data_IF_968266151080
#
_entry.id   IF_968266151080
#
_cell.length_a   1.000
_cell.length_b   1.000
_cell.length_c   1.000
_cell.angle_alpha   90.00
_cell.angle_beta   90.00
_cell.angle_gamma   90.00
#
_symmetry.space_group_name_H-M   'P 1'
#
loop_
_entity.id
_entity.type
_entity.pdbx_description
1 polymer ?
#
# COMPACT_ATOMS: atom_id res chain seq x y z
N UNK A 1 -3.99 6.30 -29.52
CA UNK A 1 -4.06 7.03 -28.12
C UNK A 1 -4.01 8.47 -28.81
N UNK A 2 -4.51 8.96 -28.28
CA UNK A 2 -4.52 10.91 -28.55
C UNK A 2 -3.59 11.34 -27.16
N UNK A 3 -2.73 12.00 -27.16
CA UNK A 3 -1.74 12.32 -26.66
C UNK A 3 -2.29 14.02 -26.01
N UNK A 4 -2.18 14.23 -25.05
CA UNK A 4 -2.96 15.11 -24.36
C UNK A 4 -1.58 16.44 -23.82
N UNK A 5 -1.37 17.79 -24.17
CA UNK A 5 -0.32 18.30 -23.60
C UNK A 5 -0.67 18.75 -22.40
N UNK A 6 0.40 18.22 -21.34
CA UNK A 6 0.44 18.79 -20.07
C UNK A 6 1.06 19.91 -20.00
N UNK A 7 0.07 21.18 -19.30
CA UNK A 7 0.60 22.24 -18.65
C UNK A 7 1.69 22.04 -17.69
N UNK A 8 2.95 22.97 -17.99
CA UNK A 8 3.83 23.01 -16.72
C UNK A 8 3.70 24.18 -16.02
N UNK A 9 2.46 24.00 -15.40
CA UNK A 9 2.15 24.50 -14.31
C UNK A 9 1.24 23.62 -12.66
N UNK A 10 1.79 23.57 -11.65
CA UNK A 10 1.00 23.16 -10.73
C UNK A 10 -0.44 23.09 -10.44
N UNK A 11 -1.11 22.77 -10.50
CA UNK A 11 -2.68 22.86 -9.79
C UNK A 11 -2.40 23.37 -8.36
N UNK A 12 -3.15 24.33 -8.00
CA UNK A 12 -3.55 25.12 -6.95
C UNK A 12 -3.58 23.72 -5.88
N UNK A 13 -2.76 23.88 -4.58
CA UNK A 13 -2.35 22.69 -3.40
C UNK A 13 -3.68 22.44 -3.45
N UNK A 14 -4.81 23.37 -2.72
CA UNK A 14 -5.78 22.88 -1.79
C UNK A 14 -7.36 22.48 -2.91
N UNK A 15 -6.83 23.00 -4.02
CA UNK A 15 -8.11 22.89 -5.42
C UNK A 15 -7.60 21.19 -5.67
N UNK A 16 -6.44 21.08 -5.75
CA UNK A 16 -5.98 19.21 -5.89
C UNK A 16 -6.16 18.55 -5.24
N UNK A 17 -6.05 18.81 -3.72
CA UNK A 17 -6.26 18.08 -2.14
C UNK A 17 -7.93 17.93 -2.00
N UNK A 18 -8.25 19.11 -2.34
CA UNK A 18 -10.14 18.81 -2.40
C UNK A 18 -10.76 17.81 -3.37
N UNK A 19 -9.89 17.71 -4.71
CA UNK A 19 -10.67 16.60 -5.45
C UNK A 19 -10.17 15.53 -5.44
N UNK A 20 -9.01 15.14 -5.17
CA UNK A 20 -8.13 13.92 -4.36
C UNK A 20 -8.93 13.25 -3.46
N UNK A 21 -9.14 13.85 -2.06
CA UNK A 21 -9.82 13.89 -1.09
C UNK A 21 -11.42 13.18 -1.72
N UNK A 22 -12.40 14.03 -2.15
CA UNK A 22 -13.34 13.97 -2.85
C UNK A 22 -12.88 12.61 -3.81
N UNK A 23 -12.77 12.10 -4.79
CA UNK A 23 -12.15 10.86 -5.21
C UNK A 23 -12.21 9.90 -4.07
N UNK A 24 -11.05 9.78 -3.02
CA UNK A 24 -10.88 8.42 -2.56
C UNK A 24 -11.98 8.89 -1.49
N UNK A 25 -13.45 9.69 -1.21
CA UNK A 25 -14.67 9.29 -0.32
C UNK A 25 -15.57 8.84 -1.18
N UNK A 26 -15.35 8.93 -2.86
CA UNK A 26 -17.07 8.50 -3.34
C UNK A 26 -16.34 7.38 -4.22
N UNK A 27 -15.60 7.24 -4.18
CA UNK A 27 -14.88 5.92 -5.37
C UNK A 27 -15.49 4.88 -4.71
N UNK A 28 -15.98 3.87 -5.52
CA UNK A 28 -16.37 2.79 -4.84
C UNK A 28 -16.20 1.47 -5.94
N UNK A 29 -15.13 0.41 -5.49
CA UNK A 29 -14.93 -0.61 -6.00
C UNK A 29 -16.20 -1.76 -6.81
N UNK A 30 -16.69 -1.61 -8.15
CA UNK A 30 -18.25 -1.59 -8.38
C UNK A 30 -17.82 -3.89 -7.78
N UNK A 31 -17.46 -4.23 -7.22
CA UNK A 31 -17.48 -5.56 -6.94
C UNK A 31 -17.34 -5.70 -5.08
N UNK A 32 -16.59 -4.18 -4.83
CA UNK A 32 -16.19 -4.39 -3.10
C UNK A 32 -15.07 -5.21 -3.16
N UNK A 33 -14.25 -5.13 -4.11
CA UNK A 33 -12.88 -5.72 -3.80
C UNK A 33 -11.86 -4.73 -4.08
N UNK A 34 -10.69 -5.16 -3.50
CA UNK A 34 -9.11 -3.97 -3.53
C UNK A 34 -8.50 -4.75 -4.94
N UNK A 35 -8.22 -4.00 -5.82
CA UNK A 35 -7.24 -4.25 -6.73
C UNK A 35 -7.95 -3.91 -8.21
N UNK A 36 -7.34 -3.74 -9.54
CA UNK A 36 -8.10 -3.48 -11.23
C UNK A 36 -8.62 -4.71 -11.30
N UNK A 37 -9.25 -4.68 -12.19
CA UNK A 37 -9.65 -5.69 -13.30
C UNK A 37 -8.58 -6.10 -14.57
N UNK A 38 -7.46 -5.22 -14.30
CA UNK A 38 -6.46 -4.87 -15.67
C UNK A 38 -5.03 -5.03 -14.63
N UNK A 39 -4.13 -5.73 -15.23
CA UNK A 39 -2.88 -5.58 -15.08
C UNK A 39 -2.39 -4.07 -14.95
N UNK A 40 -2.15 -3.46 -13.55
CA UNK A 40 -1.79 -1.76 -13.97
C UNK A 40 0.05 -1.89 -13.74
N UNK A 41 0.73 -0.52 -13.91
CA UNK A 41 2.11 -0.75 -13.95
C UNK A 41 2.26 0.46 -13.00
N UNK A 42 3.78 0.31 -12.61
CA UNK A 42 4.52 1.21 -11.44
C UNK A 42 5.80 1.69 -12.54
N UNK A 43 6.15 2.52 -13.11
CA UNK A 43 6.60 2.48 -13.96
C UNK A 43 6.59 1.58 -15.28
N UNK A 44 7.61 0.52 -15.06
CA UNK A 44 7.80 -0.68 -15.82
C UNK A 44 7.84 -1.73 -15.33
N UNK A 45 7.16 -1.78 -13.85
CA UNK A 45 7.07 -3.02 -13.08
C UNK A 45 5.41 -3.08 -13.19
N UNK A 46 5.29 -4.79 -13.36
CA UNK A 46 3.69 -4.94 -12.87
C UNK A 46 2.87 -4.96 -11.51
N UNK A 47 2.32 -4.28 -11.66
CA UNK A 47 1.44 -4.19 -10.46
C UNK A 47 0.30 -5.43 -10.65
N UNK A 48 1.07 -6.75 -9.79
CA UNK A 48 -0.19 -7.41 -9.71
C UNK A 48 -1.15 -8.25 -11.34
N UNK A 49 -1.53 -9.64 -10.85
CA UNK A 49 -2.42 -10.05 -11.82
C UNK A 49 -3.55 -10.30 -11.56
N UNK A 50 -4.55 -10.40 -12.51
CA UNK A 50 -5.92 -10.08 -12.35
C UNK A 50 -6.90 -11.25 -11.30
N UNK A 51 -5.46 -12.26 -11.40
CA UNK A 51 -6.68 -13.64 -10.22
C UNK A 51 -6.20 -13.39 -8.77
N UNK A 52 -5.48 -12.04 -8.06
CA UNK A 52 -5.24 -11.87 -6.83
C UNK A 52 -6.29 -10.54 -6.04
N UNK A 53 -6.78 -10.13 -6.91
CA UNK A 53 -8.43 -8.98 -6.62
C UNK A 53 -8.86 -9.30 -5.10
N UNK A 54 -8.82 -8.94 -4.30
CA UNK A 54 -9.38 -9.36 -2.70
C UNK A 54 -10.18 -8.79 -1.82
N UNK A 55 -11.35 -9.54 -1.21
CA UNK A 55 -12.17 -8.77 -0.31
C UNK A 55 -11.23 -8.15 0.94
N UNK A 56 -10.18 -8.80 1.14
CA UNK A 56 -9.64 -8.49 2.49
C UNK A 56 -8.27 -7.68 2.12
N UNK A 57 -8.28 -6.17 2.73
CA UNK A 57 -7.46 -5.54 2.23
C UNK A 57 -5.65 -5.78 2.72
N UNK A 58 -5.57 -6.46 4.21
CA UNK A 58 -4.19 -6.65 4.66
C UNK A 58 -3.73 -8.43 3.88
N UNK A 59 -4.92 -9.06 3.19
CA UNK A 59 -4.24 -9.84 2.01
C UNK A 59 -3.79 -9.59 0.94
N UNK A 60 -4.45 -8.40 0.48
CA UNK A 60 -4.27 -7.62 -1.09
C UNK A 60 -3.07 -7.57 -0.89
N UNK A 61 -3.01 -6.19 0.13
CA UNK A 61 -2.01 -5.90 0.60
C UNK A 61 -0.51 -6.73 0.69
N UNK A 62 -0.55 -7.35 1.39
CA UNK A 62 -0.04 -8.59 1.91
C UNK A 62 1.52 -8.91 0.47
N UNK A 63 0.40 -9.76 -0.26
CA UNK A 63 0.90 -10.06 -1.87
C UNK A 63 1.33 -8.72 -2.52
N UNK A 64 0.72 -7.38 -2.78
CA UNK A 64 1.42 -7.09 -3.74
C UNK A 64 2.73 -6.34 -2.82
N UNK A 65 2.61 -6.28 -1.90
CA UNK A 65 3.84 -6.12 -1.10
C UNK A 65 4.92 -7.29 -1.29
N UNK A 66 4.90 -8.51 -1.09
CA UNK A 66 5.52 -9.89 -1.81
C UNK A 66 5.65 -9.38 -3.14
N UNK A 67 5.47 -9.07 -4.10
CA UNK A 67 5.25 -9.26 -6.15
C UNK A 67 6.10 -7.91 -6.12
N UNK A 68 6.10 -6.71 -5.27
CA UNK A 68 6.87 -5.74 -4.99
C UNK A 68 8.68 -5.81 -4.52
N UNK A 69 8.58 -6.46 -3.76
CA UNK A 69 9.87 -6.82 -3.11
C UNK A 69 10.72 -8.14 -3.72
N UNK A 70 9.94 -8.77 -4.34
CA UNK A 70 10.44 -9.56 -5.18
C UNK A 70 11.14 -9.35 -6.52
N UNK A 71 10.44 -8.43 -6.86
CA UNK A 71 10.55 -7.66 -8.06
C UNK A 71 12.12 -6.99 -7.89
N UNK A 72 12.08 -5.82 -6.82
CA UNK A 72 13.12 -5.34 -6.53
C UNK A 72 14.32 -6.16 -6.30
N UNK A 73 14.36 -7.33 -5.39
CA UNK A 73 15.50 -8.21 -5.42
C UNK A 73 15.89 -8.90 -6.71
N UNK A 74 14.70 -9.21 -7.62
CA UNK A 74 15.17 -9.65 -9.00
C UNK A 74 16.18 -9.07 -9.67
N UNK A 75 15.74 -7.45 -9.42
CA UNK A 75 16.24 -6.52 -10.20
C UNK A 75 17.70 -6.12 -9.86
N UNK A 76 17.75 -5.95 -8.21
CA UNK A 76 19.31 -5.47 -7.81
C UNK A 76 19.98 -6.59 -6.94
N UNK A 77 19.73 -7.77 -6.90
CA UNK A 77 20.25 -8.87 -6.03
C UNK A 77 20.03 -9.13 -4.63
N UNK A 78 20.37 -9.80 -3.68
CA UNK A 78 20.12 -10.21 -2.69
C UNK A 78 20.49 -8.96 -1.76
N UNK A 79 19.68 -8.66 -0.25
CA UNK A 79 20.34 -7.52 0.35
C UNK A 79 20.30 -8.33 1.77
N UNK A 80 21.44 -8.22 2.57
CA UNK A 80 20.98 -8.73 3.50
C UNK A 80 20.66 -8.01 4.60
N UNK A 81 19.88 -6.81 4.63
CA UNK A 81 19.10 -6.06 5.30
C UNK A 81 17.68 -6.52 5.08
N UNK A 82 17.03 -7.16 4.17
CA UNK A 82 15.91 -7.33 3.32
C UNK A 82 16.06 -8.81 4.07
N UNK A 83 16.85 -9.28 4.41
CA UNK A 83 16.39 -10.87 5.31
C UNK A 83 16.25 -10.79 6.39
N UNK A 84 16.50 -10.06 7.31
CA UNK A 84 16.36 -9.07 8.59
C UNK A 84 14.68 -8.72 8.46
N UNK A 85 14.70 -7.67 7.60
CA UNK A 85 13.31 -6.20 7.73
C UNK A 85 12.22 -7.26 7.21
N UNK A 86 12.21 -8.10 6.31
CA UNK A 86 10.93 -8.55 5.10
C UNK A 86 9.95 -9.25 5.87
N UNK A 87 10.48 -10.24 7.29
CA UNK A 87 10.00 -10.79 7.88
C UNK A 87 9.19 -10.27 8.59
N UNK A 88 9.94 -8.75 9.38
CA UNK A 88 9.11 -8.48 10.17
C UNK A 88 8.30 -7.42 10.02
N UNK A 89 8.13 -6.91 8.45
CA UNK A 89 7.40 -6.13 7.71
C UNK A 89 5.56 -7.17 7.69
N UNK A 90 5.89 -8.65 7.03
CA UNK A 90 5.10 -9.55 6.88
C UNK A 90 4.42 -9.43 8.03
N UNK A 91 5.00 -10.34 9.43
CA UNK A 91 4.32 -10.93 10.25
C UNK A 91 4.17 -9.69 11.57
N UNK A 92 4.34 -9.14 11.52
CA UNK A 92 4.37 -7.84 12.90
C UNK A 92 3.58 -6.45 11.94
N UNK A 93 4.36 -5.68 11.27
CA UNK A 93 4.15 -4.39 10.78
C UNK A 93 2.46 -4.69 10.07
N UNK A 94 2.41 -4.94 9.09
CA UNK A 94 1.41 -5.06 8.31
C UNK A 94 -0.17 -5.89 8.71
N UNK A 95 0.14 -6.67 9.52
CA UNK A 95 -1.09 -7.09 10.71
C UNK A 95 -1.67 -6.27 11.44
N UNK A 96 -0.40 -5.14 12.27
CA UNK A 96 -0.61 -4.06 12.99
C UNK A 96 -1.16 -3.07 12.84
N UNK A 97 -0.89 -2.90 11.43
CA UNK A 97 -1.01 -1.56 10.79
C UNK A 97 -2.87 -1.90 9.93
N UNK A 98 -3.16 -2.74 8.94
CA UNK A 98 -3.71 -2.69 8.13
C UNK A 98 -5.13 -3.38 9.12
N UNK A 99 -5.08 -4.23 10.02
CA UNK A 99 -6.10 -5.01 10.70
C UNK A 99 -7.00 -4.16 11.27
N UNK A 100 -5.97 -3.27 11.92
CA UNK A 100 -7.28 -2.14 12.83
C UNK A 100 -8.07 -0.82 11.45
N UNK A 101 -7.12 -0.34 10.26
CA UNK A 101 -7.05 -0.03 9.66
C UNK A 101 -8.93 -0.42 8.96
N UNK A 102 -9.07 -1.76 8.49
CA UNK A 102 -9.80 -2.43 7.53
C UNK A 102 -10.92 -2.46 8.37
N UNK A 103 -10.76 -2.92 9.88
CA UNK A 103 -12.10 -2.32 10.97
C UNK A 103 -12.65 -1.26 10.96
N UNK A 104 -12.08 -0.17 11.85
CA UNK A 104 -12.09 1.17 12.32
C UNK A 104 -12.16 2.02 11.34
N UNK A 105 -11.01 2.11 10.36
CA UNK A 105 -11.14 2.82 9.55
C UNK A 105 -10.22 4.11 10.09
N UNK A 106 -9.80 4.40 11.18
CA UNK A 106 -8.95 5.34 12.11
C UNK A 106 -7.57 4.95 12.38
N UNK A 107 -6.53 5.70 11.68
CA UNK A 107 -5.36 5.90 11.75
C UNK A 107 -4.46 6.05 13.01
N UNK A 108 -5.54 6.39 14.19
CA UNK A 108 -4.69 7.22 15.50
C UNK A 108 -4.65 5.73 16.47
N UNK A 109 -5.18 4.54 16.43
CA UNK A 109 -5.29 3.22 17.22
C UNK A 109 -4.28 2.59 16.87
N UNK A 110 -3.72 2.43 15.59
CA UNK A 110 -2.56 1.61 15.08
C UNK A 110 -1.57 2.29 15.77
N UNK A 111 -1.35 3.48 15.88
CA UNK A 111 0.19 3.52 16.66
C UNK A 111 0.31 3.62 18.19
N UNK A 112 -1.26 3.48 18.82
CA UNK A 112 -0.83 3.13 20.08
C UNK A 112 -0.69 1.76 20.57
N UNK A 113 -1.08 0.73 19.52
CA UNK A 113 -1.05 -0.63 19.54
C UNK A 113 0.58 -1.03 19.34
N UNK A 114 0.96 -0.16 18.30
CA UNK A 114 2.93 -0.40 17.83
C UNK A 114 3.40 0.65 19.72
N UNK A 115 3.06 1.58 19.65
CA UNK A 115 3.74 1.83 21.00
C UNK A 115 3.71 0.88 22.50
N UNK A 116 2.90 0.29 22.41
CA UNK A 116 2.48 -0.81 23.44
C UNK A 116 3.92 -1.95 23.54
N UNK A 117 4.19 -2.15 21.68
CA UNK A 117 4.97 -3.29 21.92
C UNK A 117 6.75 -3.11 21.95
N UNK A 118 6.68 -2.00 21.45
CA UNK A 118 7.94 -1.77 20.85
C UNK A 118 8.89 -0.71 22.27
N UNK A 119 7.96 -0.46 23.12
CA UNK A 119 8.79 0.49 24.56
C UNK A 119 8.81 -1.11 25.47
N UNK A 120 8.52 -1.84 25.24
CA UNK A 120 8.62 -2.84 26.40
C UNK A 120 10.26 -3.47 25.61
N UNK A 121 10.81 -3.70 24.15
CA UNK A 121 12.03 -4.44 24.05
C UNK A 121 13.54 -3.15 23.67
N UNK A 122 13.12 -1.80 23.66
CA UNK A 122 14.05 -1.55 23.38
C UNK A 122 14.59 -0.06 23.97
N UNK A 123 14.27 -0.35 25.09
CA UNK A 123 14.96 0.68 26.36
C UNK A 123 15.35 0.06 27.48
N UNK A 124 16.16 -0.46 27.66
CA UNK A 124 16.73 -0.94 28.78
C UNK A 124 18.52 -0.61 28.17
#
# INVERSE_FOLDING_TARGET
>A
MEYRDMVDRMPDPHEFTTHLAALHQTSKSPNGRFGFHITTYSGNLPQMDRERVGRNWERYFTKSMRCALKLEIDAKGPDPEFDVLVPVLFDKVIPCLLRPLEERRSICEALTCARRSLVCKFWN
#
